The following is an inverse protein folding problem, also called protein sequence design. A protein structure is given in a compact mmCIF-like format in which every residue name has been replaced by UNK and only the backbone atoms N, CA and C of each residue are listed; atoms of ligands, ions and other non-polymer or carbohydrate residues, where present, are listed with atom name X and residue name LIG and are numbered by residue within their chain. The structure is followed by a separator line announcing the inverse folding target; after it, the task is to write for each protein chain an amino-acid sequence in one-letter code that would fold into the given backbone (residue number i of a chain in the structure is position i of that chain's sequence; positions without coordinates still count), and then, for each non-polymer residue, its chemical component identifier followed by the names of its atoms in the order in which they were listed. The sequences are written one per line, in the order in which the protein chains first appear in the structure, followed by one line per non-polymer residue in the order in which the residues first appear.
data_IF_758404459815
#
_entry.id   IF_758404459815
#
_cell.length_a   1.000
_cell.length_b   1.000
_cell.length_c   1.000
_cell.angle_alpha   90.00
_cell.angle_beta   90.00
_cell.angle_gamma   90.00
#
_symmetry.space_group_name_H-M   'P 1'
#
loop_
_entity.id
_entity.type
_entity.pdbx_description
1 polymer ?
#
# COMPACT_ATOMS: atom_id res chain seq x y z
N UNK A 1 11.57 -5.52 -73.18
CA UNK A 1 11.66 -4.20 -72.38
C UNK A 1 10.90 -5.25 -71.49
N UNK A 2 11.83 -6.15 -70.36
CA UNK A 2 11.00 -6.94 -69.13
C UNK A 2 10.84 -5.50 -67.47
N UNK A 3 9.57 -5.43 -67.32
CA UNK A 3 9.26 -4.52 -66.17
C UNK A 3 9.26 -5.57 -65.15
N UNK A 4 10.19 -5.17 -64.13
CA UNK A 4 10.51 -5.63 -62.70
C UNK A 4 9.68 -5.09 -61.75
N UNK A 5 8.72 -5.70 -61.41
CA UNK A 5 7.62 -5.56 -60.47
C UNK A 5 8.34 -5.60 -58.99
N UNK A 6 9.00 -4.49 -58.52
CA UNK A 6 9.43 -4.90 -57.16
C UNK A 6 7.94 -4.47 -56.07
N UNK A 7 7.66 -6.04 -55.22
CA UNK A 7 6.76 -5.91 -54.28
C UNK A 7 7.41 -5.42 -53.07
N UNK A 8 6.92 -4.16 -52.17
CA UNK A 8 7.78 -3.75 -51.11
C UNK A 8 6.30 -4.41 -50.15
N UNK A 9 6.97 -5.56 -49.33
CA UNK A 9 6.72 -5.72 -48.10
C UNK A 9 6.78 -5.46 -46.81
N UNK A 10 5.98 -4.38 -46.77
CA UNK A 10 5.36 -3.33 -45.56
C UNK A 10 5.55 -4.81 -44.48
N UNK A 11 6.38 -5.07 -43.22
CA UNK A 11 6.72 -5.45 -42.33
C UNK A 11 6.08 -4.64 -40.95
N UNK A 12 4.86 -5.01 -40.75
CA UNK A 12 4.22 -3.76 -39.61
C UNK A 12 4.40 -4.68 -38.47
N UNK A 13 5.42 -4.13 -37.87
CA UNK A 13 5.93 -4.54 -36.44
C UNK A 13 4.94 -4.41 -35.63
N UNK A 14 3.94 -4.87 -34.73
CA UNK A 14 2.92 -4.73 -33.84
C UNK A 14 4.08 -4.64 -32.40
N UNK A 15 4.75 -3.85 -32.01
CA UNK A 15 5.42 -3.91 -31.21
C UNK A 15 4.18 -4.17 -29.78
N UNK A 16 3.90 -5.12 -29.04
CA UNK A 16 2.72 -4.98 -28.35
C UNK A 16 4.15 -4.49 -27.28
N UNK A 17 3.75 -3.08 -26.78
CA UNK A 17 4.15 -2.68 -25.29
C UNK A 17 3.26 -3.04 -24.33
N UNK A 18 4.26 -4.12 -23.75
CA UNK A 18 3.97 -5.07 -22.45
C UNK A 18 3.96 -3.11 -22.07
N UNK A 19 2.58 -2.57 -21.31
CA UNK A 19 3.17 -1.84 -20.31
C UNK A 19 3.99 -2.46 -18.72
N UNK A 20 5.11 -2.36 -18.76
CA UNK A 20 5.97 -2.10 -17.50
C UNK A 20 4.97 -1.31 -16.77
N UNK A 21 4.71 -2.42 -15.48
CA UNK A 21 4.32 -1.72 -13.97
C UNK A 21 5.20 -0.25 -13.71
N UNK A 22 4.92 0.53 -13.28
CA UNK A 22 5.51 1.58 -12.82
C UNK A 22 6.32 1.54 -11.69
N UNK A 23 7.63 1.81 -12.00
CA UNK A 23 8.65 2.13 -10.79
C UNK A 23 7.48 2.47 -9.16
N UNK A 24 6.60 3.47 -9.38
CA UNK A 24 6.15 3.46 -8.42
C UNK A 24 5.34 3.01 -7.68
N UNK A 25 4.43 2.03 -8.57
CA UNK A 25 3.79 0.53 -8.31
C UNK A 25 4.70 -0.21 -7.35
N UNK A 26 5.40 -0.99 -8.44
CA UNK A 26 6.23 -1.49 -8.12
C UNK A 26 7.00 -1.56 -6.59
N UNK A 27 7.51 0.02 -5.93
CA UNK A 27 7.64 0.36 -4.53
C UNK A 27 6.45 0.34 -3.45
N UNK A 28 5.46 0.39 -4.19
CA UNK A 28 3.98 0.44 -2.85
C UNK A 28 4.05 -1.24 -3.00
N UNK A 29 3.88 -2.10 -3.73
CA UNK A 29 3.91 -3.66 -3.63
C UNK A 29 5.00 -4.32 -2.75
N UNK A 30 6.35 -3.13 -3.32
CA UNK A 30 7.41 -4.62 -2.70
C UNK A 30 7.21 -3.82 -0.78
N UNK A 31 6.70 -2.56 -0.56
CA UNK A 31 6.66 -1.85 1.03
C UNK A 31 5.19 -3.10 1.58
N UNK A 32 3.62 -2.81 1.11
CA UNK A 32 2.83 -3.67 1.39
C UNK A 32 3.65 -5.34 1.36
N UNK A 33 4.45 -5.54 1.00
CA UNK A 33 5.03 -6.83 0.70
C UNK A 33 6.04 -7.01 2.82
N UNK A 34 6.35 -6.19 2.74
CA UNK A 34 7.41 -6.23 3.92
C UNK A 34 6.41 -5.92 4.98
N UNK A 35 4.94 -5.49 4.83
CA UNK A 35 3.50 -5.31 6.04
C UNK A 35 3.55 -6.89 6.31
N UNK A 36 3.44 -7.40 5.35
CA UNK A 36 2.69 -8.51 5.58
C UNK A 36 3.85 -9.92 5.95
N UNK A 37 5.01 -8.93 5.47
CA UNK A 37 6.25 -9.93 6.34
C UNK A 37 6.51 -10.04 7.82
N UNK A 38 5.46 -9.37 8.35
CA UNK A 38 5.36 -8.36 9.97
C UNK A 38 6.43 -7.82 9.98
N UNK A 39 7.47 -7.17 9.37
CA UNK A 39 9.13 -6.60 9.10
C UNK A 39 8.86 -4.56 9.45
N UNK A 40 8.48 -4.24 10.41
CA UNK A 40 8.27 -2.88 10.41
C UNK A 40 9.75 -2.16 10.21
N UNK A 41 10.71 -2.51 10.04
CA UNK A 41 11.83 -1.50 9.82
C UNK A 41 12.46 -1.79 8.21
N UNK A 42 12.05 -3.58 7.68
CA UNK A 42 11.90 -3.57 6.38
C UNK A 42 10.61 -2.86 5.68
N UNK A 43 9.62 -2.63 6.06
CA UNK A 43 8.48 -1.65 5.81
C UNK A 43 9.09 -0.19 5.16
N UNK A 44 9.58 0.24 6.60
CA UNK A 44 10.41 1.43 6.73
C UNK A 44 11.11 1.96 5.82
N UNK A 45 11.94 0.90 5.62
CA UNK A 45 13.18 1.48 4.29
C UNK A 45 12.25 2.08 2.79
N UNK A 46 11.18 1.52 2.71
CA UNK A 46 10.35 2.14 1.52
C UNK A 46 9.95 3.92 2.01
N UNK A 47 10.13 4.53 2.59
CA UNK A 47 9.70 5.50 2.94
C UNK A 47 11.10 6.80 2.98
N UNK A 48 10.48 7.88 3.01
CA UNK A 48 11.74 8.90 2.80
C UNK A 48 12.01 9.53 3.95
N UNK A 49 12.79 10.08 4.34
CA UNK A 49 12.74 10.60 5.89
C UNK A 49 12.29 11.43 6.59
N UNK A 50 11.63 11.89 5.55
CA UNK A 50 10.91 13.61 5.80
C UNK A 50 9.39 12.72 5.36
N UNK A 51 9.87 11.27 5.15
CA UNK A 51 7.52 10.91 4.55
C UNK A 51 6.72 11.43 5.73
N UNK A 52 5.48 12.37 4.79
CA UNK A 52 3.99 12.47 5.79
C UNK A 52 3.37 11.54 5.51
N UNK A 53 3.14 10.81 6.76
CA UNK A 53 2.05 9.67 6.87
C UNK A 53 0.42 9.99 7.42
N UNK A 54 -0.26 10.17 6.74
CA UNK A 54 -1.39 10.42 7.62
C UNK A 54 -2.88 9.47 7.03
N UNK A 55 -3.09 9.18 8.66
CA UNK A 55 -4.12 8.44 8.75
C UNK A 55 -5.20 9.04 9.23
N UNK A 56 -6.65 8.88 8.50
CA UNK A 56 -7.79 9.97 8.19
C UNK A 56 -8.64 9.31 9.61
N UNK A 57 -7.99 7.82 10.22
CA UNK A 57 -8.99 7.98 11.18
C UNK A 57 -8.05 8.57 12.85
N UNK A 58 -6.68 8.53 12.67
CA UNK A 58 -6.29 9.54 13.90
C UNK A 58 -6.56 10.83 13.70
N UNK A 59 -6.64 11.90 12.21
CA UNK A 59 -6.58 13.04 12.09
C UNK A 59 -5.53 13.36 11.85
N UNK A 60 -4.16 13.27 12.74
CA UNK A 60 -3.39 14.17 12.32
C UNK A 60 -1.85 13.00 11.80
N UNK A 61 -1.29 14.02 11.21
CA UNK A 61 -0.38 13.45 10.50
C UNK A 61 1.26 12.65 10.97
N UNK A 62 1.92 11.90 10.81
CA UNK A 62 2.74 11.51 11.55
C UNK A 62 4.31 11.90 10.62
N UNK A 63 5.24 12.51 10.99
CA UNK A 63 5.98 12.81 10.53
C UNK A 63 6.90 12.59 10.54
N UNK A 64 8.20 11.65 9.54
CA UNK A 64 9.19 11.21 9.55
C UNK A 64 9.46 10.07 9.91
N UNK A 65 10.55 8.93 8.83
CA UNK A 65 10.54 7.71 8.86
C UNK A 65 10.19 6.70 10.24
N UNK A 66 10.70 7.49 10.86
CA UNK A 66 11.37 6.62 12.56
C UNK A 66 9.88 6.77 13.52
N UNK A 67 9.30 7.73 13.19
CA UNK A 67 7.92 7.65 13.37
C UNK A 67 6.77 7.39 13.12
N UNK A 68 6.78 7.61 11.34
CA UNK A 68 6.23 6.23 10.90
C UNK A 68 5.97 4.57 11.14
N UNK A 69 7.58 4.37 11.17
CA UNK A 69 8.01 2.71 11.28
C UNK A 69 7.14 2.65 12.68
N UNK A 70 7.80 3.13 14.12
CA UNK A 70 7.24 2.85 15.61
C UNK A 70 5.77 2.86 15.45
N UNK A 71 5.08 4.25 15.23
CA UNK A 71 3.33 4.62 15.47
C UNK A 71 2.72 4.25 14.67
N UNK A 72 3.09 3.82 13.49
CA UNK A 72 1.90 3.32 12.26
C UNK A 72 2.25 1.93 12.21
N UNK A 73 3.33 1.45 11.57
CA UNK A 73 3.90 0.23 11.01
C UNK A 73 3.69 -0.71 12.02
N UNK A 74 4.89 -0.27 13.19
CA UNK A 74 4.66 -1.48 14.33
C UNK A 74 3.88 -1.27 15.28
N UNK A 75 2.86 -0.18 15.52
CA UNK A 75 1.62 -0.62 15.78
C UNK A 75 0.74 -1.31 15.82
N UNK A 76 0.55 -1.10 14.11
CA UNK A 76 -0.55 -2.24 13.56
C UNK A 76 -0.17 -3.67 13.27
N UNK A 77 1.48 -3.87 13.30
CA UNK A 77 1.82 -5.36 13.59
C UNK A 77 1.97 -5.50 15.00
N UNK A 78 1.61 -4.84 15.86
CA UNK A 78 1.60 -5.16 17.03
C UNK A 78 0.24 -5.31 18.18
N UNK A 79 -0.85 -4.75 17.37
CA UNK A 79 -2.07 -4.86 17.15
C UNK A 79 -2.96 -6.25 16.78
N UNK A 80 -1.94 -6.57 15.42
CA UNK A 80 -2.37 -7.68 14.77
C UNK A 80 -1.53 -8.44 14.02
N UNK A 81 -0.74 -9.51 14.98
CA UNK A 81 0.28 -9.52 14.49
C UNK A 81 0.60 -10.66 13.38
N UNK A 82 -0.80 -11.03 12.72
CA UNK A 82 -0.97 -11.79 11.69
C UNK A 82 -1.46 -11.11 10.84
N UNK A 83 -1.56 -9.78 10.57
CA UNK A 83 -2.49 -8.97 9.71
C UNK A 83 -2.08 -9.57 7.97
N UNK A 84 -2.72 -9.15 7.21
CA UNK A 84 -2.54 -9.00 5.93
C UNK A 84 -3.30 -8.09 5.17
N UNK A 85 -2.41 -7.58 4.35
CA UNK A 85 -2.98 -5.97 3.84
C UNK A 85 -3.00 -6.12 2.85
N UNK A 86 -3.70 -6.22 1.63
CA UNK A 86 -4.27 -6.54 0.38
C UNK A 86 -4.69 -5.71 -0.57
N UNK A 87 -4.38 -5.44 -1.76
CA UNK A 87 -4.63 -4.74 -2.64
C UNK A 87 -5.53 -5.49 -2.97
N UNK A 88 -7.01 -4.41 -3.67
CA UNK A 88 -8.18 -5.25 -3.86
C UNK A 88 -8.32 -3.99 -5.48
N UNK A 89 -8.07 -5.13 -6.55
CA UNK A 89 -8.72 -4.50 -7.95
C UNK A 89 -7.96 -3.95 -8.27
N UNK A 90 -7.42 -3.32 -9.41
CA UNK A 90 -6.59 -2.83 -10.10
C UNK A 90 -6.03 -1.14 -9.60
N UNK A 91 -4.89 -1.02 -9.56
CA UNK A 91 -4.73 0.24 -8.95
C UNK A 91 -4.63 0.87 -9.80
N UNK A 92 -4.76 2.21 -9.53
CA UNK A 92 -4.69 3.79 -10.42
C UNK A 92 -3.24 4.33 -10.02
N UNK A 93 -2.54 4.80 -11.60
CA UNK A 93 -0.86 4.89 -11.04
C UNK A 93 -0.55 5.45 -12.06
N UNK A 94 0.76 6.40 -12.24
CA UNK A 94 1.64 7.29 -12.93
C UNK A 94 3.00 7.19 -12.46
N UNK A 95 3.88 8.28 -12.97
CA UNK A 95 4.85 7.80 -12.71
C UNK A 95 5.65 8.11 -11.04
N UNK A 96 4.82 8.87 -10.43
CA UNK A 96 5.05 9.19 -8.89
C UNK A 96 4.19 9.01 -7.99
N UNK A 97 2.80 8.56 -8.17
CA UNK A 97 1.37 8.37 -7.78
C UNK A 97 0.75 6.90 -7.70
N UNK A 98 0.44 6.29 -6.64
CA UNK A 98 -0.83 5.22 -6.92
C UNK A 98 -1.52 5.53 -5.95
N UNK A 99 -3.07 4.94 -6.06
CA UNK A 99 -3.95 5.08 -5.75
C UNK A 99 -4.84 3.45 -5.63
N UNK A 100 -5.40 2.97 -4.64
CA UNK A 100 -5.75 1.73 -4.18
C UNK A 100 -6.53 1.35 -3.78
N UNK A 101 -7.38 0.81 -3.76
CA UNK A 101 -8.50 0.09 -2.79
C UNK A 101 -7.54 -1.33 -2.22
N UNK A 102 -8.14 -1.46 -0.88
CA UNK A 102 -7.59 -2.74 0.09
C UNK A 102 -8.45 -3.10 1.05
N UNK A 103 -8.12 -4.31 1.61
CA UNK A 103 -8.31 -4.96 2.70
C UNK A 103 -7.56 -5.42 3.53
N UNK A 104 -7.89 -4.97 4.57
CA UNK A 104 -7.06 -5.41 5.59
C UNK A 104 -7.59 -6.50 7.00
N UNK A 105 -6.66 -7.43 7.05
CA UNK A 105 -7.51 -8.20 7.83
C UNK A 105 -6.59 -9.11 9.00
N UNK A 106 -7.54 -9.81 9.59
CA UNK A 106 -6.36 -10.12 10.92
C UNK A 106 -7.30 -10.34 12.31
N UNK A 107 -6.48 -10.88 13.13
CA UNK A 107 -6.92 -11.01 14.53
C UNK A 107 -5.92 -9.70 15.63
N UNK A 108 -6.97 -9.14 16.66
CA UNK A 108 -6.70 -8.08 17.58
C UNK A 108 -6.32 -8.86 18.39
N UNK A 109 -4.81 -9.19 18.58
CA UNK A 109 -4.44 -9.84 19.66
C UNK A 109 -3.22 -8.95 20.40
N UNK A 110 -2.93 -7.98 19.85
CA UNK A 110 -2.28 -6.89 21.00
C UNK A 110 -3.04 -5.96 21.01
N UNK A 111 -2.35 -4.98 21.67
CA UNK A 111 -3.02 -3.52 22.61
C UNK A 111 -3.43 -2.74 21.17
N UNK A 112 -4.17 -1.94 21.27
CA UNK A 112 -4.45 -1.12 19.80
C UNK A 112 -5.01 0.01 20.41
N UNK A 113 -4.06 0.99 20.11
CA UNK A 113 -4.68 2.14 20.19
C UNK A 113 -4.36 2.63 21.92
N UNK A 114 -4.20 1.92 22.74
CA UNK A 114 -3.91 1.68 24.29
C UNK A 114 -5.17 1.42 25.05
N UNK A 115 -5.90 0.20 24.39
CA UNK A 115 -6.98 -0.43 24.13
C UNK A 115 -6.30 -1.72 24.66
N UNK A 116 -6.87 -2.92 25.48
CA UNK A 116 -6.29 -4.30 25.23
C UNK A 116 -6.96 -5.01 24.47
N UNK A 117 -6.25 -6.14 24.18
CA UNK A 117 -6.60 -6.48 23.19
C UNK A 117 -8.13 -8.00 23.03
N UNK A 118 -8.63 -7.82 21.91
CA UNK A 118 -10.42 -8.06 22.46
C UNK A 118 -9.77 -9.58 21.70
N UNK A 119 -9.14 -10.21 20.80
CA UNK A 119 -8.99 -11.29 20.08
C UNK A 119 -10.06 -11.29 19.29
N UNK A 120 -10.89 -10.13 18.94
CA UNK A 120 -11.38 -10.56 17.99
C UNK A 120 -11.06 -10.73 16.45
N UNK A 121 -11.56 -11.35 15.35
CA UNK A 121 -10.87 -10.83 14.19
C UNK A 121 -11.46 -9.88 13.58
N UNK A 122 -10.68 -8.63 13.30
CA UNK A 122 -10.99 -7.65 12.70
C UNK A 122 -10.96 -7.51 10.45
N UNK A 123 -11.85 -6.97 10.11
CA UNK A 123 -11.37 -7.42 8.82
C UNK A 123 -12.41 -5.63 8.09
N UNK A 124 -11.69 -4.89 7.29
CA UNK A 124 -12.00 -3.40 6.71
C UNK A 124 -11.52 -3.01 5.85
N UNK A 125 -11.39 -2.15 4.88
CA UNK A 125 -11.37 -1.94 3.46
C UNK A 125 -11.23 -0.32 3.48
N UNK A 126 -10.04 0.17 2.73
CA UNK A 126 -10.14 1.65 2.94
C UNK A 126 -9.35 1.85 1.33
N UNK A 127 -8.89 2.84 0.66
CA UNK A 127 -7.85 3.09 -0.02
C UNK A 127 -6.83 4.21 0.60
N UNK A 128 -5.32 3.89 -0.02
CA UNK A 128 -4.42 4.55 -0.08
C UNK A 128 -3.85 5.44 -0.95
N UNK A 129 -3.36 6.73 -0.94
CA UNK A 129 -3.04 7.65 -1.80
C UNK A 129 -1.58 7.73 -1.57
N UNK A 130 -0.80 7.26 -2.56
CA UNK A 130 0.84 7.33 -2.38
C UNK A 130 1.57 8.02 -3.22
N UNK A 131 2.29 9.23 -2.58
CA UNK A 131 3.12 9.54 -3.52
C UNK A 131 4.80 8.70 -3.55
N UNK A 132 5.31 8.67 -4.61
CA UNK A 132 6.73 8.25 -4.41
C UNK A 132 7.70 8.76 -5.25
N UNK A 133 8.85 9.28 -4.81
CA UNK A 133 9.83 10.06 -5.41
C UNK A 133 11.24 8.88 -5.46
N UNK A 134 11.93 8.80 -6.36
CA UNK A 134 13.31 7.82 -6.20
C UNK A 134 12.85 6.80 -5.43
N UNK A 135 12.29 5.69 -5.90
CA UNK A 135 11.44 4.77 -5.25
C UNK A 135 11.66 4.85 -3.69
N UNK A 136 11.27 6.08 -2.99
CA UNK A 136 10.55 6.33 -1.86
C UNK A 136 9.53 6.93 -1.90
N UNK A 137 8.76 6.21 -0.76
CA UNK A 137 7.14 6.58 0.14
C UNK A 137 7.47 8.26 0.64
N UNK A 138 6.92 9.29 -0.16
CA UNK A 138 7.47 10.54 0.70
C UNK A 138 5.79 11.14 1.22
N UNK A 139 4.74 10.42 0.69
CA UNK A 139 3.52 10.90 1.24
C UNK A 139 2.77 9.80 1.09
N UNK A 140 1.79 9.37 2.15
CA UNK A 140 0.62 8.07 2.14
C UNK A 140 -0.24 9.00 2.78
N UNK A 141 -1.75 8.72 2.47
CA UNK A 141 -2.94 8.89 3.49
C UNK A 141 -3.49 7.69 3.03
N UNK A 142 -4.14 7.38 4.43
CA UNK A 142 -4.88 5.93 4.10
C UNK A 142 -6.24 6.69 4.34
N UNK A 143 -7.70 5.67 4.26
CA UNK A 143 -8.89 6.54 3.82
C UNK A 143 -9.80 5.12 4.76
N UNK A 144 -10.22 5.04 5.19
CA UNK A 144 -11.33 4.09 5.70
C UNK A 144 -12.46 4.46 6.53
N UNK A 145 -13.56 3.41 6.41
CA UNK A 145 -14.45 3.62 7.68
C UNK A 145 -14.30 3.39 9.60
N UNK A 146 -13.48 4.03 9.68
CA UNK A 146 -12.93 4.09 11.45
C UNK A 146 -14.43 3.08 12.19
N UNK A 147 -15.42 3.82 11.72
CA UNK A 147 -16.45 3.32 12.90
C UNK A 147 -17.07 1.64 12.83
N UNK A 148 -16.52 0.89 11.43
CA UNK A 148 -16.76 -0.67 11.10
C UNK A 148 -15.49 -0.98 11.99
N UNK A 149 -14.23 -0.29 11.87
CA UNK A 149 -13.36 -0.96 12.79
C UNK A 149 -13.29 -0.42 14.14
N UNK A 150 -13.94 0.30 14.76
CA UNK A 150 -14.10 0.40 16.17
C UNK A 150 -15.20 -0.33 16.29
N UNK A 151 -16.51 -1.05 15.90
CA UNK A 151 -17.23 -2.17 15.95
C UNK A 151 -16.66 -3.42 16.40
N UNK A 152 -15.98 -3.82 15.38
CA UNK A 152 -15.20 -4.78 15.13
C UNK A 152 -13.95 -4.93 16.42
N UNK A 153 -13.52 -4.24 17.03
CA UNK A 153 -12.64 -4.02 17.85
C UNK A 153 -13.33 -3.90 19.70
N UNK A 154 -14.40 -3.82 19.28
CA UNK A 154 -15.35 -3.98 20.35
C UNK A 154 -15.31 -5.15 21.43
N UNK A 155 -14.92 -5.58 22.77
CA UNK A 155 -14.94 -6.45 23.10
C UNK A 155 -16.61 -7.50 23.17
N UNK A 156 -16.81 -9.06 22.86
CA UNK A 156 -17.58 -9.89 22.77
C UNK A 156 -18.27 -9.92 23.96
N UNK A 157 -19.55 -9.58 24.11
CA UNK A 157 -19.99 -9.67 25.56
C UNK A 157 -20.61 -10.80 26.06
#
# INVERSE_FOLDING_TARGET
MKTLKIAVLSLVLFSGASLAESASLNTVKAYMAAWNAHDAPRAAQYLANDVVYYDAAAGEPVNGREKAEKEVIGAFIKAVPDLNWKMVGKPVYDEDTVAFRWEFSGKNSGEWAGSPPTNNPIKFEGVSYIHVKAGKITWQGDYYDSKKLDEELKPVK
#
